data_IF_000693740130
#
_entry.id   IF_000693740130
#
_cell.length_a   1.000
_cell.length_b   1.000
_cell.length_c   1.000
_cell.angle_alpha   90.00
_cell.angle_beta   90.00
_cell.angle_gamma   90.00
#
_symmetry.space_group_name_H-M   'P 1'
#
loop_
_entity.id
_entity.type
_entity.pdbx_description
1 polymer ?
#
# COMPACT_ATOMS: atom_id res chain seq x y z
N UNK A 1 6.28 -12.76 -36.95
CA UNK A 1 5.37 -12.21 -35.76
C UNK A 1 4.97 -13.03 -35.16
N UNK A 2 4.44 -13.23 -33.90
CA UNK A 2 3.52 -14.18 -33.21
C UNK A 2 2.02 -13.72 -33.03
N UNK A 3 1.98 -13.03 -34.09
CA UNK A 3 0.57 -12.25 -34.66
C UNK A 3 -0.47 -13.43 -34.63
N UNK A 4 -0.26 -14.56 -35.16
CA UNK A 4 -1.42 -15.75 -35.23
C UNK A 4 -1.29 -16.59 -34.29
N UNK A 5 -0.70 -16.81 -33.17
CA UNK A 5 -1.14 -17.36 -31.60
C UNK A 5 -2.03 -16.45 -30.58
N UNK A 6 -2.24 -15.17 -31.28
CA UNK A 6 -2.98 -13.75 -30.77
C UNK A 6 -4.62 -15.00 -30.67
N UNK A 7 -5.69 -15.03 -30.21
CA UNK A 7 -7.04 -15.11 -30.13
C UNK A 7 -7.53 -14.87 -31.20
N UNK A 8 -8.00 -15.65 -32.37
CA UNK A 8 -8.35 -15.22 -33.18
C UNK A 8 -10.10 -14.40 -33.29
N UNK A 9 -10.10 -13.99 -34.20
CA UNK A 9 -11.14 -12.93 -34.35
C UNK A 9 -12.82 -13.90 -34.10
N UNK A 10 -12.60 -15.07 -35.43
CA UNK A 10 -13.65 -15.64 -35.40
C UNK A 10 -14.29 -16.35 -34.25
N UNK A 11 -13.54 -16.69 -33.09
CA UNK A 11 -13.19 -17.62 -31.90
C UNK A 11 -13.90 -16.83 -30.96
N UNK A 12 -13.75 -15.53 -30.93
CA UNK A 12 -14.38 -14.24 -30.08
C UNK A 12 -15.63 -13.73 -30.42
N UNK A 13 -16.31 -14.41 -29.02
CA UNK A 13 -17.96 -14.17 -29.20
C UNK A 13 -18.18 -12.66 -28.38
N UNK A 14 -18.91 -11.88 -29.06
CA UNK A 14 -19.29 -10.64 -28.60
C UNK A 14 -20.46 -10.77 -27.81
N UNK A 15 -20.15 -10.56 -25.96
CA UNK A 15 -20.78 -10.49 -24.66
C UNK A 15 -21.68 -8.99 -24.53
N UNK A 16 -23.00 -9.07 -24.43
CA UNK A 16 -23.14 -7.60 -24.25
C UNK A 16 -23.03 -7.41 -22.84
N UNK A 17 -22.96 -6.38 -22.47
CA UNK A 17 -22.17 -5.57 -20.95
C UNK A 17 -22.74 -5.73 -19.82
N UNK A 18 -22.43 -5.72 -18.80
CA UNK A 18 -22.57 -6.06 -17.37
C UNK A 18 -24.19 -5.08 -17.14
N UNK A 19 -23.84 -3.51 -17.84
CA UNK A 19 -25.22 -2.97 -17.27
C UNK A 19 -26.32 -3.22 -18.45
N UNK A 20 -26.10 -4.01 -19.64
CA UNK A 20 -27.13 -4.14 -20.46
C UNK A 20 -27.95 -5.65 -20.28
N UNK A 21 -29.07 -5.02 -19.43
CA UNK A 21 -30.35 -6.22 -19.15
C UNK A 21 -31.60 -6.20 -19.74
N UNK A 22 -32.70 -6.85 -19.84
CA UNK A 22 -33.92 -6.97 -20.26
C UNK A 22 -34.54 -5.48 -19.69
N UNK A 23 -35.56 -4.85 -20.44
CA UNK A 23 -35.95 -4.11 -19.90
C UNK A 23 -37.64 -3.94 -19.14
N UNK A 24 -37.62 -4.19 -17.69
CA UNK A 24 -38.99 -4.83 -17.18
C UNK A 24 -40.00 -3.56 -17.00
N UNK A 25 -41.11 -3.87 -16.90
CA UNK A 25 -42.13 -2.63 -17.01
C UNK A 25 -42.82 -2.53 -18.39
N UNK A 26 -43.76 -1.65 -18.15
CA UNK A 26 -44.46 -1.35 -19.76
C UNK A 26 -44.11 -0.18 -20.43
N UNK A 27 -44.52 0.28 -21.37
CA UNK A 27 -43.90 1.62 -21.39
C UNK A 27 -44.67 2.50 -21.72
N UNK A 28 -44.82 3.26 -20.23
CA UNK A 28 -45.89 4.96 -20.16
C UNK A 28 -45.74 6.00 -21.21
N UNK A 29 -44.68 5.97 -21.65
CA UNK A 29 -44.78 6.82 -22.87
C UNK A 29 -45.66 7.27 -23.72
N UNK A 30 -46.44 6.13 -24.08
CA UNK A 30 -47.62 6.34 -25.15
C UNK A 30 -49.05 5.86 -24.16
N UNK A 31 -50.21 6.60 -24.31
CA UNK A 31 -51.16 6.09 -24.19
C UNK A 31 -51.84 5.73 -24.96
N UNK A 32 -52.65 4.41 -24.88
CA UNK A 32 -53.50 4.32 -26.28
C UNK A 32 -54.45 3.93 -25.43
N UNK A 33 -55.85 4.89 -25.97
CA UNK A 33 -57.03 4.44 -25.48
C UNK A 33 -58.27 3.68 -26.72
N UNK A 34 -57.61 3.48 -27.42
CA UNK A 34 -58.52 2.57 -29.32
C UNK A 34 -57.90 1.19 -29.42
N UNK A 35 -58.97 0.10 -29.47
CA UNK A 35 -58.16 -1.12 -29.77
C UNK A 35 -57.57 -0.94 -31.30
N UNK A 36 -55.71 -1.49 -31.44
CA UNK A 36 -55.50 -1.03 -32.55
C UNK A 36 -55.20 -2.80 -33.08
N UNK A 37 -55.30 -3.09 -34.57
CA UNK A 37 -55.33 -4.22 -35.57
C UNK A 37 -54.38 -4.89 -35.12
N UNK A 38 -54.40 -5.44 -35.13
CA UNK A 38 -53.15 -6.70 -34.67
C UNK A 38 -53.24 -7.05 -33.27
N UNK A 39 -53.29 -6.01 -32.43
CA UNK A 39 -53.18 -6.23 -30.73
C UNK A 39 -54.12 -7.44 -30.55
N UNK A 40 -53.19 -7.62 -28.99
CA UNK A 40 -54.18 -8.82 -28.00
C UNK A 40 -55.44 -8.55 -27.88
N UNK A 41 -56.09 -9.69 -28.41
CA UNK A 41 -57.93 -9.45 -28.14
C UNK A 41 -58.33 -9.54 -26.91
N UNK A 42 -57.70 -9.75 -25.55
CA UNK A 42 -57.97 -9.72 -24.49
C UNK A 42 -57.69 -8.45 -23.44
N UNK A 43 -56.32 -7.67 -23.88
CA UNK A 43 -56.25 -6.28 -23.36
C UNK A 43 -55.77 -5.21 -24.10
N UNK A 44 -55.29 -5.58 -25.15
CA UNK A 44 -55.24 -4.28 -26.44
C UNK A 44 -53.88 -4.15 -26.47
N UNK A 45 -52.79 -5.07 -25.59
CA UNK A 45 -51.23 -4.12 -26.26
C UNK A 45 -50.65 -5.03 -27.35
N UNK A 46 -49.96 -4.44 -27.99
CA UNK A 46 -49.55 -4.97 -29.72
C UNK A 46 -48.27 -6.52 -29.28
N UNK A 47 -47.39 -6.15 -28.20
CA UNK A 47 -46.51 -7.17 -28.17
C UNK A 47 -46.92 -8.59 -28.06
N UNK A 48 -47.50 -8.71 -27.63
CA UNK A 48 -48.60 -10.53 -27.87
C UNK A 48 -49.46 -10.56 -28.11
N UNK A 49 -50.01 -12.08 -27.80
CA UNK A 49 -50.69 -12.66 -28.57
C UNK A 49 -51.85 -13.69 -27.34
N UNK A 50 -53.28 -13.27 -27.67
CA UNK A 50 -53.99 -13.22 -26.74
C UNK A 50 -54.18 -15.00 -25.47
N UNK A 51 -52.96 -15.63 -26.24
CA UNK A 51 -53.34 -17.01 -25.11
C UNK A 51 -51.30 -16.77 -24.57
N UNK A 52 -50.68 -15.95 -24.82
CA UNK A 52 -49.49 -15.71 -23.83
C UNK A 52 -49.62 -14.25 -22.99
N UNK A 53 -51.13 -14.09 -22.98
CA UNK A 53 -51.71 -12.40 -22.12
C UNK A 53 -51.23 -12.77 -20.94
N UNK A 54 -50.71 -11.63 -20.00
CA UNK A 54 -50.33 -11.97 -18.71
C UNK A 54 -51.53 -11.15 -18.10
N UNK A 55 -52.49 -10.36 -18.75
CA UNK A 55 -53.62 -9.57 -18.18
C UNK A 55 -54.71 -10.97 -17.91
N UNK A 56 -55.43 -11.10 -16.94
CA UNK A 56 -56.22 -12.01 -16.78
C UNK A 56 -57.49 -11.86 -17.68
N UNK A 57 -57.77 -13.61 -18.10
CA UNK A 57 -58.70 -13.42 -19.33
C UNK A 57 -60.06 -12.89 -18.86
N UNK A 58 -60.14 -12.07 -19.47
CA UNK A 58 -61.51 -11.17 -19.68
C UNK A 58 -62.72 -11.68 -20.12
N UNK A 59 -64.09 -12.07 -19.90
CA UNK A 59 -65.63 -12.42 -20.72
C UNK A 59 -65.42 -11.86 -21.84
N UNK A 60 -65.57 -10.47 -22.12
CA UNK A 60 -65.68 -9.75 -22.92
C UNK A 60 -64.11 -8.97 -23.20
N UNK A 61 -63.13 -9.26 -24.26
CA UNK A 61 -62.42 -8.61 -24.50
C UNK A 61 -61.75 -7.37 -24.76
N UNK A 62 -60.69 -6.65 -24.74
CA UNK A 62 -60.68 -5.79 -25.22
C UNK A 62 -61.12 -4.99 -26.67
N UNK A 63 -61.00 -6.14 -27.59
CA UNK A 63 -61.33 -6.33 -29.13
C UNK A 63 -62.73 -5.56 -29.52
N UNK A 64 -63.52 -6.06 -28.25
CA UNK A 64 -65.22 -5.82 -28.40
C UNK A 64 -65.21 -5.14 -27.69
N UNK A 65 -64.93 -4.19 -26.52
CA UNK A 65 -65.31 -3.26 -25.00
C UNK A 65 -64.70 -1.87 -25.78
N UNK A 66 -63.38 -2.37 -25.79
CA UNK A 66 -62.55 -1.08 -26.01
C UNK A 66 -62.06 -0.41 -24.63
N UNK A 67 -62.75 -0.73 -23.76
CA UNK A 67 -62.26 -0.90 -22.16
C UNK A 67 -60.91 -1.13 -21.83
N UNK A 68 -60.47 -0.42 -21.32
CA UNK A 68 -59.23 -0.63 -20.29
C UNK A 68 -58.30 -1.27 -21.22
N UNK A 69 -58.40 -0.45 -22.12
CA UNK A 69 -56.64 -0.99 -23.07
C UNK A 69 -54.91 -1.04 -22.17
N UNK A 70 -54.43 -2.15 -22.09
CA UNK A 70 -53.20 -2.09 -21.89
C UNK A 70 -52.06 -1.34 -22.04
N UNK A 71 -51.10 -0.81 -21.73
CA UNK A 71 -49.99 -0.05 -22.38
C UNK A 71 -49.04 -1.28 -22.91
N UNK A 72 -48.22 -1.07 -24.12
CA UNK A 72 -47.29 -2.04 -24.65
C UNK A 72 -46.31 -2.17 -23.95
N UNK A 73 -45.54 -3.63 -23.99
CA UNK A 73 -44.43 -4.20 -23.24
C UNK A 73 -43.17 -3.16 -24.11
N UNK A 74 -42.07 -3.50 -23.12
CA UNK A 74 -40.67 -2.98 -23.51
C UNK A 74 -40.32 -4.11 -24.61
N UNK A 75 -39.76 -3.53 -26.17
CA UNK A 75 -39.30 -4.58 -27.37
C UNK A 75 -37.88 -5.03 -26.38
N UNK A 76 -38.00 -6.20 -26.45
CA UNK A 76 -36.53 -6.67 -25.83
C UNK A 76 -35.39 -6.90 -26.39
N UNK A 77 -34.39 -6.52 -26.27
CA UNK A 77 -33.02 -6.52 -26.80
C UNK A 77 -32.65 -8.11 -27.07
N UNK A 78 -32.14 -8.60 -27.63
CA UNK A 78 -31.12 -9.88 -27.89
C UNK A 78 -29.96 -9.97 -27.24
N UNK A 79 -29.99 -10.03 -25.48
CA UNK A 79 -29.00 -9.95 -24.71
C UNK A 79 -27.91 -11.79 -25.23
N UNK A 80 -26.62 -11.56 -25.42
CA UNK A 80 -25.81 -12.65 -25.60
C UNK A 80 -24.93 -12.27 -23.97
N UNK A 81 -24.79 -13.44 -23.34
CA UNK A 81 -24.33 -13.24 -22.16
C UNK A 81 -23.32 -15.05 -21.92
N UNK A 82 -22.57 -14.57 -21.39
CA UNK A 82 -21.89 -15.68 -20.77
C UNK A 82 -22.73 -16.46 -19.59
N UNK A 83 -21.81 -18.03 -19.61
CA UNK A 83 -22.36 -19.11 -18.48
C UNK A 83 -23.02 -17.85 -16.85
N UNK A 84 -21.81 -17.19 -16.48
CA UNK A 84 -21.82 -16.40 -15.23
C UNK A 84 -23.27 -15.40 -15.68
N UNK A 85 -22.80 -14.89 -16.74
CA UNK A 85 -24.13 -13.39 -16.92
C UNK A 85 -25.36 -13.75 -16.78
N UNK A 86 -25.63 -15.09 -17.16
CA UNK A 86 -27.10 -15.59 -17.58
C UNK A 86 -27.50 -16.32 -16.35
N UNK A 87 -26.36 -16.39 -15.37
CA UNK A 87 -26.67 -16.84 -13.91
C UNK A 87 -26.60 -15.61 -13.05
N UNK A 88 -26.56 -14.84 -12.89
CA UNK A 88 -25.92 -14.00 -12.06
C UNK A 88 -27.38 -13.22 -11.53
N UNK A 89 -27.31 -13.67 -10.06
CA UNK A 89 -28.28 -13.29 -8.98
C UNK A 89 -28.94 -11.04 -9.21
N UNK A 90 -27.62 -10.96 -9.41
CA UNK A 90 -27.94 -9.49 -9.54
C UNK A 90 -28.30 -8.60 -10.61
N UNK A 91 -28.40 -10.01 -11.52
CA UNK A 91 -28.88 -9.03 -13.11
C UNK A 91 -29.96 -8.22 -13.25
N UNK A 92 -29.74 -6.94 -13.83
CA UNK A 92 -30.46 -5.81 -13.90
C UNK A 92 -30.63 -5.05 -12.60
N UNK A 93 -29.96 -5.61 -11.62
CA UNK A 93 -29.69 -4.51 -10.50
C UNK A 93 -29.30 -2.97 -10.42
N UNK A 94 -30.61 -2.08 -10.00
CA UNK A 94 -30.05 -0.50 -9.77
C UNK A 94 -29.45 -0.55 -8.48
N UNK A 95 -28.29 0.38 -8.93
CA UNK A 95 -26.91 1.05 -7.92
C UNK A 95 -27.94 1.62 -7.10
N UNK A 96 -29.08 2.04 -7.72
CA UNK A 96 -29.73 3.25 -6.82
C UNK A 96 -30.74 2.56 -5.55
N UNK A 97 -30.74 1.39 -5.63
CA UNK A 97 -31.54 0.67 -4.44
C UNK A 97 -30.46 0.36 -3.51
N UNK A 98 -29.18 0.23 -3.60
CA UNK A 98 -28.30 -0.17 -2.18
C UNK A 98 -28.13 0.95 -1.33
N UNK A 99 -29.13 2.61 -1.85
CA UNK A 99 -28.98 3.51 -1.06
C UNK A 99 -29.97 3.16 0.47
N UNK A 100 -31.13 2.72 0.21
CA UNK A 100 -32.30 1.76 0.99
C UNK A 100 -31.44 1.17 2.23
N UNK A 101 -30.36 0.16 1.66
CA UNK A 101 -29.65 -0.52 2.71
C UNK A 101 -29.05 0.49 3.75
N UNK A 102 -28.51 1.82 3.03
CA UNK A 102 -27.35 2.64 3.72
C UNK A 102 -28.23 3.34 4.62
N UNK A 103 -29.60 3.61 4.76
CA UNK A 103 -30.48 4.91 5.17
C UNK A 103 -30.88 3.38 6.44
N UNK A 104 -31.19 2.15 6.34
CA UNK A 104 -31.43 1.29 7.64
C UNK A 104 -29.96 0.97 8.16
N UNK A 105 -28.64 1.09 7.80
CA UNK A 105 -27.64 1.42 8.19
C UNK A 105 -27.85 2.42 9.34
N UNK A 106 -28.22 3.72 9.19
CA UNK A 106 -28.01 4.70 9.33
C UNK A 106 -29.05 4.87 10.61
N UNK A 107 -30.40 4.25 10.59
CA UNK A 107 -31.21 4.32 11.63
C UNK A 107 -30.91 3.22 12.85
N UNK A 108 -30.12 2.16 11.88
CA UNK A 108 -29.52 1.59 13.28
C UNK A 108 -28.28 2.38 13.95
N UNK A 109 -27.26 2.91 13.29
CA UNK A 109 -26.32 3.62 14.03
C UNK A 109 -26.94 4.45 14.94
N UNK A 110 -28.09 5.64 14.79
CA UNK A 110 -28.84 6.40 15.71
C UNK A 110 -29.81 5.82 16.84
N UNK A 111 -29.82 4.70 16.39
CA UNK A 111 -30.93 3.98 17.52
C UNK A 111 -29.80 3.15 18.63
N UNK A 112 -28.35 2.65 17.97
CA UNK A 112 -27.44 2.50 18.97
C UNK A 112 -26.48 3.92 19.69
N UNK A 113 -26.46 4.94 18.98
CA UNK A 113 -26.47 5.96 20.05
C UNK A 113 -27.57 6.42 20.98
N UNK A 114 -28.66 6.35 20.67
CA UNK A 114 -29.35 6.66 21.92
C UNK A 114 -29.71 5.66 22.94
N UNK A 115 -29.29 4.04 22.34
CA UNK A 115 -29.14 3.42 23.32
C UNK A 115 -28.00 3.52 24.45
N UNK A 116 -26.96 4.11 24.10
CA UNK A 116 -25.61 4.40 24.64
C UNK A 116 -25.68 5.68 25.85
N UNK A 117 -26.35 6.29 25.35
CA UNK A 117 -26.86 7.75 25.51
C UNK A 117 -28.35 7.65 26.70
N UNK A 118 -28.87 6.80 26.85
CA UNK A 118 -29.92 6.08 27.76
C UNK A 118 -29.29 5.59 28.75
N UNK A 119 -28.36 4.71 28.14
CA UNK A 119 -27.37 3.82 29.03
C UNK A 119 -26.27 4.54 30.12
N UNK A 120 -26.26 5.40 29.75
CA UNK A 120 -25.02 6.60 30.18
C UNK A 120 -26.33 7.38 31.10
N UNK A 121 -27.44 8.17 30.63
CA UNK A 121 -28.27 8.52 31.79
C UNK A 121 -29.27 7.43 33.23
N UNK A 122 -28.92 6.18 32.83
CA UNK A 122 -29.41 5.76 33.87
C UNK A 122 -28.25 5.45 35.05
N UNK A 123 -26.81 5.38 34.78
CA UNK A 123 -26.17 4.81 35.18
C UNK A 123 -24.82 5.92 34.91
N UNK A 124 -25.13 7.69 35.74
CA UNK A 124 -24.03 8.28 35.17
C UNK A 124 -22.85 8.28 36.27
N UNK A 125 -22.57 7.00 36.79
CA UNK A 125 -21.44 6.29 37.76
C UNK A 125 -20.25 5.90 36.52
N UNK A 126 -21.03 5.17 35.65
CA UNK A 126 -19.94 5.13 34.17
C UNK A 126 -19.70 6.01 33.26
N UNK A 127 -19.54 7.29 34.00
CA UNK A 127 -19.47 8.51 32.79
C UNK A 127 -17.89 8.80 33.18
N UNK A 128 -17.52 8.54 34.51
CA UNK A 128 -16.19 8.73 35.18
C UNK A 128 -15.35 7.93 35.54
N UNK A 129 -15.59 6.70 34.81
CA UNK A 129 -14.25 4.99 34.79
C UNK A 129 -13.82 5.31 33.35
N UNK A 130 -14.05 6.49 32.65
CA UNK A 130 -13.44 6.20 31.33
C UNK A 130 -12.56 7.42 31.58
N UNK A 131 -11.87 7.52 32.31
CA UNK A 131 -11.07 8.94 32.90
C UNK A 131 -9.52 8.18 33.03
N UNK A 132 -9.37 7.80 33.65
CA UNK A 132 -7.80 7.52 34.30
C UNK A 132 -7.49 5.87 34.46
N UNK A 133 -8.15 4.96 34.82
CA UNK A 133 -7.83 3.63 34.86
C UNK A 133 -8.16 2.25 33.83
N UNK A 134 -8.49 2.79 32.91
CA UNK A 134 -8.99 1.67 32.11
C UNK A 134 -9.28 1.78 30.34
N UNK A 135 -7.50 2.38 30.38
CA UNK A 135 -6.94 2.24 29.29
C UNK A 135 -6.13 1.31 28.76
N UNK A 136 -5.75 0.22 29.67
CA UNK A 136 -5.70 -1.07 29.96
C UNK A 136 -6.86 -2.35 29.27
N UNK A 137 -7.73 -1.84 29.64
CA UNK A 137 -8.88 -2.92 29.47
C UNK A 137 -9.83 -2.76 28.08
N UNK A 138 -9.81 -1.28 27.75
CA UNK A 138 -10.75 -1.40 26.44
C UNK A 138 -9.57 -1.88 25.55
N UNK A 139 -8.23 -2.29 25.96
CA UNK A 139 -7.81 -3.05 24.33
C UNK A 139 -7.88 -4.29 24.86
N UNK A 140 -8.58 -5.15 25.58
CA UNK A 140 -9.01 -6.03 25.58
C UNK A 140 -11.01 -6.49 25.44
N UNK A 141 -11.30 -5.59 25.44
CA UNK A 141 -12.59 -5.85 24.85
C UNK A 141 -13.06 -5.38 23.24
N UNK A 142 -12.48 -4.52 22.71
CA UNK A 142 -12.53 -4.39 21.40
C UNK A 142 -11.59 -5.64 20.76
N UNK A 143 -12.73 -6.39 20.25
CA UNK A 143 -12.29 -7.71 19.32
C UNK A 143 -11.51 -6.97 18.49
N UNK A 144 -9.97 -7.07 18.58
CA UNK A 144 -9.40 -6.65 17.42
C UNK A 144 -9.60 -7.66 15.97
N UNK A 145 -10.05 -7.01 15.08
CA UNK A 145 -10.56 -7.90 13.83
C UNK A 145 -9.11 -8.54 13.60
N UNK A 146 -9.30 -10.26 13.79
CA UNK A 146 -8.67 -10.71 13.79
C UNK A 146 -7.96 -12.20 15.33
N UNK A 147 -7.99 -11.54 16.04
CA UNK A 147 -8.34 -12.31 17.29
C UNK A 147 -9.24 -13.37 18.11
N UNK A 148 -9.36 -14.37 17.26
CA UNK A 148 -10.42 -15.36 17.71
C UNK A 148 -10.39 -16.03 19.27
N UNK A 149 -11.14 -15.89 19.91
CA UNK A 149 -10.41 -15.97 21.26
C UNK A 149 -11.22 -18.16 21.02
N UNK A 150 -10.35 -19.10 20.97
CA UNK A 150 -10.83 -20.19 20.72
C UNK A 150 -11.38 -20.65 22.59
N UNK A 151 -12.72 -20.86 22.70
CA UNK A 151 -12.99 -21.13 24.02
C UNK A 151 -12.79 -22.55 24.38
N UNK A 152 -12.25 -23.77 23.45
CA UNK A 152 -12.18 -25.16 23.85
C UNK A 152 -10.51 -25.22 24.07
N UNK A 153 -9.37 -24.22 23.77
CA UNK A 153 -8.13 -24.50 23.81
C UNK A 153 -7.71 -23.41 24.72
N UNK A 154 -8.72 -22.28 25.10
CA UNK A 154 -8.36 -21.33 25.67
C UNK A 154 -6.62 -20.41 25.42
N UNK A 155 -6.86 -20.34 24.38
CA UNK A 155 -5.43 -19.91 23.60
C UNK A 155 -5.86 -18.76 22.05
N UNK A 156 -5.64 -17.79 22.88
CA UNK A 156 -5.93 -16.61 21.48
C UNK A 156 -5.39 -16.85 20.49
N UNK A 157 -5.75 -16.91 19.56
CA UNK A 157 -5.37 -16.90 17.81
C UNK A 157 -5.24 -15.81 17.79
N UNK A 158 -3.73 -15.25 17.92
CA UNK A 158 -3.23 -13.84 17.45
C UNK A 158 -2.74 -14.14 15.72
N UNK A 159 -3.06 -13.01 15.18
CA UNK A 159 -2.31 -13.14 13.60
C UNK A 159 -0.81 -12.86 14.20
N UNK A 160 0.21 -13.56 13.21
CA UNK A 160 1.72 -13.25 13.64
C UNK A 160 2.24 -12.43 12.81
N UNK A 161 1.48 -11.77 12.18
CA UNK A 161 1.95 -10.71 11.31
C UNK A 161 1.65 -9.44 12.29
N UNK A 162 3.22 -8.65 12.07
CA UNK A 162 3.21 -7.33 13.15
C UNK A 162 2.10 -6.58 12.16
N UNK A 163 1.29 -5.65 12.19
CA UNK A 163 0.68 -4.84 11.26
C UNK A 163 1.88 -3.46 11.43
N UNK A 164 2.65 -3.23 12.23
CA UNK A 164 3.10 -1.53 12.21
C UNK A 164 4.75 -1.97 10.86
N UNK A 165 4.87 -3.53 10.61
CA UNK A 165 5.68 -3.48 9.37
C UNK A 165 4.92 -3.61 8.42
N UNK A 166 5.13 -2.55 7.21
CA UNK A 166 4.89 -2.54 6.30
C UNK A 166 5.45 -3.53 5.28
N UNK A 167 4.67 -3.96 4.41
CA UNK A 167 5.07 -4.89 3.56
C UNK A 167 5.62 -4.17 2.50
N UNK A 168 7.04 -5.06 2.30
CA UNK A 168 8.24 -4.84 0.85
C UNK A 168 7.27 -3.33 0.27
N UNK A 169 6.29 -4.26 -0.53
CA UNK A 169 5.68 -4.25 -2.31
C UNK A 169 4.19 -2.96 -1.65
N UNK A 170 4.46 -2.99 -0.42
CA UNK A 170 2.91 -1.76 -0.15
C UNK A 170 3.78 -0.44 0.05
N UNK A 171 5.25 -0.86 -0.32
CA UNK A 171 5.63 0.85 0.07
C UNK A 171 5.30 1.75 -1.32
N UNK A 172 5.28 1.51 -2.33
CA UNK A 172 4.81 2.03 -3.55
C UNK A 172 4.06 1.32 -4.33
N UNK A 173 2.74 1.88 -4.39
CA UNK A 173 1.24 1.14 -5.44
C UNK A 173 1.80 1.31 -6.78
N UNK A 174 2.77 2.08 -6.61
CA UNK A 174 2.80 2.36 -8.33
C UNK A 174 3.32 1.00 -9.11
N UNK A 175 2.51 0.67 -10.05
CA UNK A 175 3.47 -0.77 -10.97
C UNK A 175 4.57 -0.93 -11.45
N UNK A 176 5.09 0.58 -11.51
CA UNK A 176 6.43 0.46 -12.37
C UNK A 176 7.50 1.15 -11.13
N UNK A 177 7.28 0.73 -10.06
CA UNK A 177 8.27 1.33 -8.51
C UNK A 177 8.95 0.28 -8.76
N UNK A 178 9.54 -0.41 -7.67
CA UNK A 178 10.55 -1.15 -7.60
C UNK A 178 10.20 -2.72 -7.56
N UNK A 179 10.78 -3.75 -8.56
CA UNK A 179 10.63 -5.25 -8.12
C UNK A 179 10.95 -5.89 -7.12
N UNK A 180 9.18 -6.64 -6.71
CA UNK A 180 9.84 -7.13 -5.68
C UNK A 180 9.07 -9.00 -5.74
N UNK A 181 10.20 -9.94 -5.63
CA UNK A 181 10.15 -10.83 -5.92
C UNK A 181 9.44 -11.54 -4.80
N UNK A 182 7.67 -12.41 -5.16
CA UNK A 182 7.61 -12.49 -4.12
C UNK A 182 7.64 -14.07 -3.43
N UNK A 183 9.32 -14.99 -4.14
CA UNK A 183 9.36 -16.39 -4.17
C UNK A 183 10.64 -16.18 -2.76
N UNK A 184 11.09 -15.27 -3.09
CA UNK A 184 12.67 -14.96 -2.15
C UNK A 184 11.83 -13.86 -1.30
N UNK A 185 10.87 -12.91 -1.30
CA UNK A 185 10.67 -11.75 -0.90
C UNK A 185 12.01 -10.32 -0.52
N UNK A 186 12.05 -10.79 -1.70
CA UNK A 186 13.76 -9.69 -1.69
C UNK A 186 12.63 -8.51 -2.78
N UNK A 187 13.17 -7.14 -2.04
CA UNK A 187 13.10 -5.94 -2.73
C UNK A 187 14.66 -5.32 -3.17
N UNK A 188 14.81 -5.34 -4.47
CA UNK A 188 16.08 -4.92 -4.81
C UNK A 188 16.31 -3.30 -4.78
N UNK A 189 16.12 -2.65 -5.28
CA UNK A 189 15.97 -1.61 -6.01
C UNK A 189 14.74 -0.82 -4.35
N UNK A 190 15.20 0.50 -4.47
CA UNK A 190 14.31 1.47 -3.74
C UNK A 190 12.89 1.65 -4.09
N UNK A 191 12.06 1.76 -3.39
CA UNK A 191 10.69 1.88 -4.04
C UNK A 191 10.43 3.15 -4.09
N UNK A 192 10.78 4.02 -3.37
CA UNK A 192 10.90 5.41 -3.55
C UNK A 192 11.94 6.35 -3.52
N UNK A 193 12.77 6.53 -4.88
CA UNK A 193 13.78 6.81 -5.32
C UNK A 193 13.61 8.30 -5.19
N UNK A 194 13.10 9.26 -5.27
CA UNK A 194 12.39 10.39 -5.04
C UNK A 194 12.60 11.20 -4.02
N UNK A 195 12.56 10.43 -2.97
CA UNK A 195 13.04 10.44 -1.48
C UNK A 195 14.38 10.37 -1.06
N UNK A 196 15.03 11.00 0.05
CA UNK A 196 15.72 10.68 0.53
C UNK A 196 15.94 9.21 1.52
N UNK A 197 17.30 8.56 1.32
CA UNK A 197 17.47 7.36 2.09
C UNK A 197 16.99 7.92 3.81
N UNK A 198 17.45 8.52 4.18
CA UNK A 198 17.68 8.75 5.63
C UNK A 198 16.02 9.33 6.48
N UNK A 199 14.96 9.62 5.03
CA UNK A 199 13.75 10.24 5.43
C UNK A 199 12.82 8.81 5.37
N UNK A 200 13.47 7.63 4.86
CA UNK A 200 12.84 6.60 4.69
C UNK A 200 13.10 5.08 5.23
N UNK A 201 12.04 4.75 5.87
CA UNK A 201 12.49 3.28 6.67
C UNK A 201 13.07 2.19 5.97
N UNK A 202 13.11 1.94 4.63
CA UNK A 202 13.79 1.61 3.48
C UNK A 202 14.26 1.63 2.12
N UNK A 203 15.54 1.49 1.67
CA UNK A 203 15.85 2.17 0.57
C UNK A 203 16.08 1.35 -0.50
N UNK A 204 15.72 -0.13 -0.53
CA UNK A 204 15.97 -1.06 -1.19
C UNK A 204 16.82 -1.99 -0.73
N UNK A 205 17.51 -3.73 -0.95
CA UNK A 205 18.15 -4.47 -0.28
C UNK A 205 19.10 -4.32 -0.54
N UNK A 206 19.46 -3.67 -2.08
CA UNK A 206 20.98 -3.66 -2.63
C UNK A 206 21.92 -2.07 -1.89
N UNK A 207 20.99 -1.35 -1.50
CA UNK A 207 21.66 -0.25 -0.37
C UNK A 207 22.12 -0.56 1.22
N UNK A 208 21.42 -1.82 1.44
CA UNK A 208 21.82 -2.67 2.98
C UNK A 208 22.84 -3.51 2.72
N UNK A 209 22.90 -4.03 1.57
CA UNK A 209 23.70 -5.29 1.15
C UNK A 209 25.20 -4.64 1.26
N UNK A 210 25.29 -3.97 0.92
CA UNK A 210 26.89 -3.03 0.74
C UNK A 210 27.18 -2.78 1.54
N UNK A 211 26.29 -2.19 2.91
CA UNK A 211 26.70 -1.54 4.04
C UNK A 211 27.27 -2.28 5.06
N UNK A 212 28.11 -1.50 6.25
CA UNK A 212 28.60 -2.32 7.60
C UNK A 212 30.03 -3.21 7.30
N UNK A 213 30.55 -4.04 7.66
CA UNK A 213 31.42 -4.91 7.63
C UNK A 213 31.92 -5.28 5.75
N UNK A 214 30.83 -5.98 5.33
CA UNK A 214 30.79 -6.53 3.96
C UNK A 214 32.36 -6.04 3.53
N UNK A 215 32.06 -4.14 3.38
CA UNK A 215 33.48 -3.52 2.70
C UNK A 215 34.87 -3.66 3.27
N UNK A 216 34.59 -3.62 4.81
CA UNK A 216 35.85 -4.28 5.58
C UNK A 216 36.42 -5.39 4.90
N UNK A 217 35.43 -7.18 4.67
CA UNK A 217 35.41 -7.53 4.51
C UNK A 217 36.43 -8.08 3.09
N UNK A 218 35.74 -7.13 2.21
CA UNK A 218 35.98 -6.88 1.00
C UNK A 218 37.70 -6.57 0.86
N UNK A 219 38.02 -5.75 1.22
CA UNK A 219 39.25 -4.51 1.58
C UNK A 219 40.15 -6.14 1.87
N UNK A 220 39.71 -6.50 3.23
CA UNK A 220 40.86 -7.79 3.52
C UNK A 220 41.03 -9.12 2.33
N UNK A 221 39.93 -9.52 1.88
CA UNK A 221 40.06 -10.02 0.57
C UNK A 221 40.97 -9.76 -0.24
N UNK A 222 40.61 -8.28 -0.89
CA UNK A 222 42.34 -7.38 -2.25
C UNK A 222 43.02 -8.02 -1.29
N UNK A 223 42.92 -7.44 -0.15
CA UNK A 223 44.54 -7.37 0.98
C UNK A 223 45.40 -8.63 0.43
N UNK A 224 44.37 -10.10 0.94
CA UNK A 224 45.05 -11.57 0.47
C UNK A 224 45.14 -11.53 -0.57
N UNK A 225 45.02 -11.11 -1.58
CA UNK A 225 44.88 -11.53 -2.95
C UNK A 225 46.05 -10.58 -3.29
N UNK A 226 46.47 -9.81 -2.83
CA UNK A 226 47.29 -9.45 -3.12
C UNK A 226 48.80 -9.64 -2.24
N UNK A 227 48.76 -10.09 -1.17
CA UNK A 227 49.75 -10.31 -0.39
C UNK A 227 50.11 -11.94 -0.55
N UNK A 228 49.27 -12.81 -1.74
CA UNK A 228 49.60 -13.96 -2.41
C UNK A 228 50.24 -13.84 -4.07
N UNK A 229 49.53 -12.32 -4.16
CA UNK A 229 50.39 -12.15 -5.74
C UNK A 229 52.07 -11.57 -5.61
N UNK A 230 52.16 -11.49 -4.19
CA UNK A 230 53.61 -10.78 -3.57
C UNK A 230 54.35 -12.08 -2.98
N UNK A 231 53.65 -13.49 -2.94
CA UNK A 231 54.22 -14.46 -2.64
C UNK A 231 53.98 -14.41 -1.14
N UNK A 232 53.25 -13.80 -0.35
CA UNK A 232 52.99 -14.04 1.23
C UNK A 232 51.55 -14.48 1.09
N UNK A 233 51.64 -16.06 1.50
CA UNK A 233 50.41 -17.19 1.64
C UNK A 233 50.10 -16.80 2.77
N UNK A 234 48.64 -16.35 2.44
CA UNK A 234 47.60 -15.31 3.44
C UNK A 234 46.27 -16.04 2.42
N UNK A 235 45.52 -16.33 3.82
CA UNK A 235 44.25 -16.97 3.15
C UNK A 235 42.85 -16.42 4.13
N UNK A 236 42.15 -15.64 3.75
CA UNK A 236 41.10 -14.69 4.66
C UNK A 236 39.79 -15.96 5.45
N UNK A 237 39.50 -16.71 4.74
CA UNK A 237 38.58 -17.69 5.48
C UNK A 237 39.38 -19.14 6.06
N UNK A 238 40.41 -19.53 5.71
CA UNK A 238 41.74 -20.15 6.21
C UNK A 238 42.60 -19.78 7.50
N UNK A 239 42.77 -18.82 7.27
CA UNK A 239 43.58 -18.19 8.62
C UNK A 239 43.34 -16.41 8.92
N UNK A 240 41.93 -16.95 9.39
CA UNK A 240 41.60 -15.33 9.50
C UNK A 240 41.92 -14.34 10.28
N UNK A 241 42.67 -14.50 11.26
CA UNK A 241 43.15 -13.73 12.92
C UNK A 241 44.35 -13.09 12.11
N UNK A 242 45.61 -14.20 11.12
CA UNK A 242 46.55 -13.80 10.41
C UNK A 242 45.98 -13.05 10.00
N UNK A 243 45.34 -13.23 8.93
CA UNK A 243 44.94 -12.40 7.74
C UNK A 243 44.54 -10.15 8.06
N UNK A 244 44.30 -10.63 9.21
CA UNK A 244 43.57 -9.35 9.88
C UNK A 244 44.60 -9.01 10.57
N UNK A 245 45.77 -9.73 10.94
CA UNK A 245 46.94 -9.04 12.11
C UNK A 245 47.92 -8.13 10.93
N UNK A 246 47.73 -8.81 9.72
CA UNK A 246 48.76 -8.76 8.78
C UNK A 246 48.21 -7.48 8.01
N UNK A 247 46.61 -7.42 8.41
CA UNK A 247 46.26 -6.25 7.34
C UNK A 247 45.93 -4.76 8.11
N UNK A 248 45.82 -4.81 10.13
CA UNK A 248 46.04 -3.78 10.49
C UNK A 248 47.77 -3.33 10.80
N UNK A 249 48.72 -4.44 10.65
CA UNK A 249 50.33 -3.87 10.62
C UNK A 249 50.69 -3.21 9.03
N UNK A 250 49.75 -3.77 8.05
CA UNK A 250 50.25 -3.29 6.79
C UNK A 250 49.70 -1.79 6.55
N UNK A 251 48.40 -1.25 6.90
CA UNK A 251 47.76 0.12 7.06
C UNK A 251 48.08 1.19 8.34
N UNK A 252 49.14 0.57 9.61
CA UNK A 252 49.78 0.76 10.49
C UNK A 252 51.33 1.69 9.54
N UNK A 253 51.72 0.72 8.79
CA UNK A 253 52.68 0.96 8.04
C UNK A 253 52.49 1.76 6.51
N UNK A 254 51.46 1.43 6.04
CA UNK A 254 50.91 2.69 5.43
C UNK A 254 50.92 4.18 5.25
N UNK A 255 50.14 4.26 6.84
CA UNK A 255 50.42 5.64 6.91
C UNK A 255 51.61 6.38 7.29
N UNK A 256 52.18 5.43 8.24
CA UNK A 256 53.63 5.97 7.93
C UNK A 256 54.46 6.36 6.70
N UNK A 257 54.26 5.42 5.66
CA UNK A 257 54.61 5.74 4.29
C UNK A 257 53.96 6.94 3.93
N UNK A 258 52.67 7.18 3.79
CA UNK A 258 52.03 8.20 3.55
C UNK A 258 53.19 9.74 4.26
N UNK A 259 52.92 9.36 5.30
CA UNK A 259 53.54 10.94 6.08
C UNK A 259 55.21 11.17 5.85
N UNK A 260 55.58 9.52 5.17
CA UNK A 260 57.17 9.77 4.74
C UNK A 260 57.14 10.46 3.02
N UNK A 261 55.80 9.68 2.48
CA UNK A 261 55.72 10.63 1.03
C UNK A 261 55.69 12.34 1.29
N UNK A 262 54.62 12.35 2.37
CA UNK A 262 54.21 13.72 2.05
C UNK A 262 55.45 14.59 2.50
N UNK A 263 56.59 14.31 3.61
CA UNK A 263 57.86 14.88 3.95
C UNK A 263 58.92 15.32 2.95
N UNK A 264 58.63 14.10 2.45
CA UNK A 264 59.47 14.07 1.20
C UNK A 264 59.07 14.75 -0.58
N UNK A 265 57.72 14.96 -0.60
CA UNK A 265 57.33 16.23 -1.08
C UNK A 265 57.53 17.32 -0.70
N UNK A 266 57.06 17.81 0.40
CA UNK A 266 57.78 18.77 0.88
C UNK A 266 59.16 19.18 0.95
N UNK A 267 59.55 18.51 1.41
CA UNK A 267 61.69 18.44 0.67
C UNK A 267 62.04 19.36 -0.54
N UNK A 268 61.32 18.51 -1.21
CA UNK A 268 61.30 18.20 -2.64
C UNK A 268 60.77 19.98 -3.34
N UNK A 269 59.66 20.34 -2.71
CA UNK A 269 58.61 21.41 -3.30
C UNK A 269 58.81 22.23 -2.64
N UNK A 270 59.34 22.47 -1.14
CA UNK A 270 59.11 23.80 -0.32
C UNK A 270 57.60 23.64 -0.22
N UNK A 271 56.75 24.45 0.51
CA UNK A 271 55.86 24.82 1.54
C UNK A 271 55.33 24.40 2.40
N UNK A 272 56.11 24.26 3.54
CA UNK A 272 55.97 24.26 5.10
C UNK A 272 55.24 25.00 5.70
N UNK A 273 55.61 26.51 5.01
CA UNK A 273 54.97 27.72 5.75
C UNK A 273 54.04 28.41 5.25
N UNK A 274 53.02 27.36 3.80
CA UNK A 274 51.73 27.31 4.00
C UNK A 274 51.12 26.50 4.56
N UNK A 275 51.73 25.49 5.48
CA UNK A 275 50.91 24.95 6.26
C UNK A 275 50.59 24.72 7.72
N UNK A 276 51.79 25.74 7.80
CA UNK A 276 51.26 26.28 9.38
C UNK A 276 50.01 27.27 9.49
N UNK A 277 49.05 26.99 10.15
CA UNK A 277 47.89 27.89 10.06
C UNK A 277 48.29 29.08 10.64
N UNK A 278 48.42 30.42 10.42
CA UNK A 278 48.39 31.75 10.84
C UNK A 278 47.61 31.64 12.34
N UNK A 279 48.00 32.00 13.17
CA UNK A 279 47.21 32.25 14.55
C UNK A 279 45.83 33.04 14.15
N UNK A 280 44.76 32.13 14.90
CA UNK A 280 43.53 32.66 14.31
C UNK A 280 43.69 34.06 14.62
N UNK A 281 44.10 35.11 15.34
CA UNK A 281 43.64 36.65 15.78
C UNK A 281 44.05 36.76 13.90
N UNK A 282 44.86 36.28 13.43
CA UNK A 282 45.65 36.94 12.09
C UNK A 282 44.34 36.22 11.21
N UNK A 283 43.53 35.33 11.09
CA UNK A 283 42.58 34.27 10.18
C UNK A 283 41.49 35.21 10.16
N UNK A 284 41.26 35.67 11.90
CA UNK A 284 39.60 36.43 11.85
C UNK A 284 39.89 37.28 11.75
N UNK A 285 41.31 38.12 11.89
CA UNK A 285 41.33 39.99 12.36
C UNK A 285 40.48 40.22 13.44
N UNK A 286 40.55 39.58 14.33
CA UNK A 286 40.29 39.82 16.02
C UNK A 286 41.19 39.99 16.41
N UNK A 287 41.06 41.47 17.25
CA UNK A 287 42.26 42.01 18.27
C UNK A 287 41.90 41.99 19.58
N UNK A 288 40.59 41.04 20.26
CA UNK A 288 40.26 40.97 21.19
C UNK A 288 40.03 39.51 21.77
N UNK A 289 41.13 39.28 22.41
CA UNK A 289 40.83 37.67 22.92
C UNK A 289 39.61 38.05 24.22
N UNK A 290 38.94 37.06 24.55
CA UNK A 290 37.81 37.01 25.34
C UNK A 290 38.18 35.80 26.41
N UNK A 291 38.57 36.25 27.62
CA UNK A 291 38.96 35.18 28.61
C UNK A 291 38.42 35.48 29.94
N UNK A 292 37.43 33.97 30.07
CA UNK A 292 36.18 34.29 31.19
C UNK A 292 37.12 33.85 32.54
N UNK A 293 37.13 34.43 33.54
CA UNK A 293 37.73 33.98 34.92
C UNK A 293 36.35 34.06 35.75
N UNK A 294 36.85 32.38 36.63
CA UNK A 294 36.30 32.03 37.96
C UNK A 294 35.98 33.04 38.86
N UNK A 295 35.69 33.13 40.43
CA UNK A 295 35.31 33.57 41.48
C UNK A 295 36.92 33.81 41.92
N UNK A 296 37.47 32.97 41.70
CA UNK A 296 38.70 32.76 42.45
C UNK A 296 39.94 32.63 41.15
N UNK A 297 39.79 34.04 40.56
CA UNK A 297 40.63 34.52 39.17
C UNK A 297 41.35 33.38 38.34
N UNK A 298 40.86 32.05 38.61
CA UNK A 298 41.34 31.06 37.27
C UNK A 298 40.30 30.77 36.33
N UNK A 299 41.41 30.83 35.09
CA UNK A 299 41.05 31.00 33.64
C UNK A 299 39.78 29.78 33.58
N UNK A 300 38.16 30.13 33.23
CA UNK A 300 37.63 29.15 32.84
C UNK A 300 37.46 28.95 31.28
N UNK A 301 37.18 29.92 30.48
CA UNK A 301 37.12 29.99 28.73
C UNK A 301 38.40 31.04 28.24
N UNK A 302 38.99 30.47 27.37
CA UNK A 302 40.09 31.74 26.61
C UNK A 302 41.03 31.26 26.78
N UNK A 303 41.90 30.26 27.10
CA UNK A 303 43.27 29.53 27.36
C UNK A 303 43.25 29.04 25.69
N UNK A 304 43.54 30.09 25.03
CA UNK A 304 44.17 29.84 23.41
C UNK A 304 44.64 31.14 23.32
#
# INVERSE_FOLDING_TARGET
TLKHQRPQDERKQEFSGIDEWYKRGVDTSKVVTKFRKGACENCGAVTHKKRDCMERPRKVGAKFNGARIAHDEFVQPKIVSDYDGKRDRWAGYDPANHREIVEEYQKIEQAKRELRAQKLMENPDMADEDGEDDEDKYVDEVDMPGTKVDSKQRITVRNLRIREDTAKYLRNLDPNSAYYDPKTRSMRDNPNPNLKPEETDFAGENFVRYSGDIQKHAQAQLFAWEAHGKGVDVHVLAEPTKSELLQKEYEKKKDQFKDEVKNTVLERYGGEEHLQAPPNALLLAQTENYVEYNRFGKVVRGED
#
